data_IF_568911366488
#
_entry.id   IF_568911366488
#
_cell.length_a   1.000
_cell.length_b   1.000
_cell.length_c   1.000
_cell.angle_alpha   90.00
_cell.angle_beta   90.00
_cell.angle_gamma   90.00
#
_symmetry.space_group_name_H-M   'P 1'
#
loop_
_entity.id
_entity.type
_entity.pdbx_description
1 polymer ?
#
# COMPACT_ATOMS: atom_id res chain seq x y z
N UNK A 1 -16.96 10.69 6.84
CA UNK A 1 -18.04 10.34 7.53
C UNK A 1 -17.15 9.61 8.35
N UNK A 2 -17.21 8.18 8.23
CA UNK A 2 -16.79 7.41 8.49
C UNK A 2 -15.07 7.75 9.60
N UNK A 3 -14.71 8.30 9.11
CA UNK A 3 -13.12 9.05 9.32
C UNK A 3 -13.64 10.18 10.89
N UNK A 4 -14.27 10.94 10.60
CA UNK A 4 -14.76 11.51 11.46
C UNK A 4 -15.42 11.36 12.84
N UNK A 5 -16.29 9.85 12.69
CA UNK A 5 -16.50 9.00 13.64
C UNK A 5 -15.59 8.43 14.33
N UNK A 6 -14.67 7.93 13.74
CA UNK A 6 -13.37 7.22 14.31
C UNK A 6 -12.49 8.27 15.34
N UNK A 7 -12.52 9.39 14.65
CA UNK A 7 -11.57 10.62 15.72
C UNK A 7 -12.30 10.35 16.70
N UNK A 8 -13.51 10.45 16.80
CA UNK A 8 -14.73 11.44 18.08
C UNK A 8 -14.72 9.94 18.95
N UNK A 9 -14.64 8.65 18.56
CA UNK A 9 -14.44 7.55 18.80
C UNK A 9 -13.07 7.40 19.59
N UNK A 10 -11.76 8.28 19.27
CA UNK A 10 -10.89 8.20 19.84
C UNK A 10 -9.69 7.25 19.17
N UNK A 11 -10.02 6.15 18.43
CA UNK A 11 -9.53 5.41 17.67
C UNK A 11 -8.04 5.90 17.00
N UNK A 12 -7.50 6.84 17.24
CA UNK A 12 -6.48 7.14 16.28
C UNK A 12 -5.51 7.41 17.68
N UNK A 13 -6.21 7.21 19.14
CA UNK A 13 -5.19 7.58 19.94
C UNK A 13 -4.87 6.31 20.79
N UNK A 14 -3.91 5.64 21.01
CA UNK A 14 -3.51 4.76 22.39
C UNK A 14 -4.20 4.73 23.65
N UNK A 15 -4.00 6.15 23.65
CA UNK A 15 -4.36 6.54 25.50
C UNK A 15 -5.77 6.22 25.79
N UNK A 16 -6.48 6.32 24.65
CA UNK A 16 -8.14 6.12 24.68
C UNK A 16 -8.58 4.43 24.64
N UNK A 17 -7.73 3.43 24.22
CA UNK A 17 -7.79 1.64 24.35
C UNK A 17 -7.26 1.40 25.56
N UNK A 18 -6.92 2.22 26.56
CA UNK A 18 -6.33 1.28 27.73
C UNK A 18 -7.63 0.50 28.22
N UNK A 19 -8.49 1.43 28.25
CA UNK A 19 -9.65 1.41 28.93
C UNK A 19 -10.42 -0.04 28.49
N UNK A 20 -10.06 -0.35 27.46
CA UNK A 20 -11.04 -1.38 26.82
C UNK A 20 -9.82 -2.72 26.86
N UNK A 21 -10.72 -4.00 27.14
CA UNK A 21 -10.44 -5.13 27.19
C UNK A 21 -9.23 -5.77 25.94
N UNK A 22 -8.55 -6.18 26.01
CA UNK A 22 -7.34 -6.74 25.03
C UNK A 22 -8.21 -7.10 23.55
N UNK A 23 -9.20 -8.01 23.42
CA UNK A 23 -9.65 -8.10 22.49
C UNK A 23 -10.54 -6.88 21.66
N UNK A 24 -11.11 -5.95 22.38
CA UNK A 24 -11.55 -4.67 21.94
C UNK A 24 -10.59 -3.92 21.21
N UNK A 25 -9.56 -3.87 21.91
CA UNK A 25 -8.22 -2.95 21.71
C UNK A 25 -8.06 -3.51 19.97
N UNK A 26 -7.77 -4.81 20.09
CA UNK A 26 -7.11 -5.36 18.40
C UNK A 26 -7.98 -4.92 17.69
N UNK A 27 -9.08 -4.77 18.23
CA UNK A 27 -10.74 -4.69 17.44
C UNK A 27 -10.92 -3.19 16.41
N UNK A 28 -10.37 -2.52 17.69
CA UNK A 28 -10.17 -0.92 17.81
C UNK A 28 -8.77 -0.33 16.65
N UNK A 29 -8.06 -1.13 16.95
CA UNK A 29 -6.80 -1.01 16.10
C UNK A 29 -7.19 -1.20 15.00
N UNK A 30 -7.20 -2.54 14.40
CA UNK A 30 -8.28 -2.93 13.05
C UNK A 30 -8.89 -2.07 12.61
N UNK A 31 -9.66 -1.83 13.00
CA UNK A 31 -10.65 -0.86 12.28
C UNK A 31 -9.75 0.65 12.02
N UNK A 32 -8.95 1.01 12.44
CA UNK A 32 -8.43 2.52 12.42
C UNK A 32 -7.45 2.36 11.30
N UNK A 33 -6.81 0.80 11.39
CA UNK A 33 -5.88 0.69 10.01
C UNK A 33 -6.62 0.68 9.08
N UNK A 34 -7.73 -0.09 8.96
CA UNK A 34 -8.23 -0.43 7.73
C UNK A 34 -9.16 0.94 7.15
N UNK A 35 -9.61 2.09 8.12
CA UNK A 35 -9.59 3.16 7.26
C UNK A 35 -8.94 3.89 7.16
N UNK A 36 -7.31 3.81 7.67
CA UNK A 36 -6.04 4.61 7.05
C UNK A 36 -6.00 4.06 5.54
N UNK A 37 -5.75 2.33 5.64
CA UNK A 37 -5.63 2.11 4.30
C UNK A 37 -6.32 2.69 3.27
N UNK A 38 -7.70 2.49 3.50
CA UNK A 38 -9.15 3.04 2.41
C UNK A 38 -8.65 4.24 2.34
N UNK A 39 -8.64 5.38 3.62
CA UNK A 39 -8.39 7.00 3.09
C UNK A 39 -7.46 7.23 2.28
N UNK A 40 -5.81 6.38 2.30
CA UNK A 40 -4.61 6.31 1.31
C UNK A 40 -5.15 6.13 0.05
N UNK A 41 -5.63 4.84 0.13
CA UNK A 41 -6.32 4.67 -1.63
C UNK A 41 -7.18 5.00 -2.34
N UNK A 42 -8.11 5.81 -1.62
CA UNK A 42 -9.27 6.46 -2.21
C UNK A 42 -8.62 8.22 -2.38
N UNK A 43 -7.53 8.76 -1.72
CA UNK A 43 -6.83 9.58 -2.20
C UNK A 43 -6.31 9.76 -3.24
N UNK A 44 -5.79 8.64 -3.54
CA UNK A 44 -4.13 8.27 -4.68
C UNK A 44 -5.24 7.88 -5.84
N UNK A 45 -6.36 7.59 -5.73
CA UNK A 45 -7.00 7.09 -6.74
C UNK A 45 -7.98 8.09 -6.97
N UNK A 46 -8.67 9.00 -6.31
CA UNK A 46 -9.29 10.20 -6.77
C UNK A 46 -8.71 11.22 -6.96
N UNK A 47 -7.23 11.60 -6.42
CA UNK A 47 -6.44 12.51 -6.29
C UNK A 47 -6.94 13.67 -5.11
N UNK A 48 -7.69 13.42 -4.11
CA UNK A 48 -8.06 14.35 -3.40
C UNK A 48 -7.26 14.05 -2.01
N UNK A 49 -7.01 15.17 -1.07
CA UNK A 49 -5.85 15.17 0.29
C UNK A 49 -6.60 13.79 1.03
N UNK A 50 -5.47 13.87 1.62
CA UNK A 50 -5.72 12.63 2.81
C UNK A 50 -6.55 13.30 4.05
N UNK A 51 -7.34 11.86 4.68
CA UNK A 51 -8.42 12.75 5.99
C UNK A 51 -7.39 12.39 7.36
N UNK A 52 -7.00 10.97 6.93
CA UNK A 52 -6.21 11.31 8.30
C UNK A 52 -4.38 11.30 8.21
N UNK A 53 -4.06 12.50 9.14
CA UNK A 53 -2.89 12.64 9.09
C UNK A 53 -2.19 11.67 10.18
N UNK A 54 -0.97 11.52 9.88
CA UNK A 54 0.15 10.63 10.93
C UNK A 54 -0.01 11.62 11.73
N UNK A 55 0.62 12.92 11.79
CA UNK A 55 0.67 13.54 12.90
C UNK A 55 -0.16 13.62 13.98
N UNK A 56 -1.66 13.50 13.56
CA UNK A 56 -2.65 12.96 14.72
C UNK A 56 -3.01 12.12 15.28
N UNK A 57 -2.08 10.83 14.93
CA UNK A 57 -2.30 10.17 15.40
C UNK A 57 -1.19 9.26 16.46
N UNK A 58 -1.50 8.49 17.32
CA UNK A 58 -0.27 8.30 18.60
C UNK A 58 0.08 7.08 17.91
N UNK A 59 1.44 7.11 18.30
CA UNK A 59 2.67 6.54 17.64
C UNK A 59 2.54 4.79 17.27
N UNK A 60 1.56 4.18 18.57
CA UNK A 60 1.45 2.76 18.31
C UNK A 60 0.23 2.44 17.25
N UNK A 61 -0.83 2.91 17.23
CA UNK A 61 -2.01 2.86 16.40
C UNK A 61 -1.61 2.46 14.83
N UNK A 62 -0.24 3.12 14.51
CA UNK A 62 -0.74 2.74 12.57
C UNK A 62 1.09 1.60 12.73
N UNK A 63 1.49 1.58 13.76
CA UNK A 63 3.12 0.84 13.95
C UNK A 63 2.48 -0.43 14.04
N UNK A 64 3.32 -1.35 13.49
CA UNK A 64 2.99 -3.04 13.48
C UNK A 64 3.89 -3.27 14.47
N UNK A 65 3.46 -3.82 15.81
CA UNK A 65 4.26 -3.91 17.24
C UNK A 65 5.10 -5.63 16.54
N UNK A 66 6.28 -5.94 16.95
CA UNK A 66 6.60 -7.33 16.90
C UNK A 66 5.95 -7.90 18.05
N UNK A 67 6.11 -7.32 19.25
CA UNK A 67 5.22 -8.22 20.24
C UNK A 67 4.02 -8.51 19.97
N UNK A 68 3.04 -7.95 19.51
CA UNK A 68 1.48 -8.80 19.05
C UNK A 68 1.63 -9.60 18.39
N UNK A 69 2.33 -10.04 17.74
CA UNK A 69 2.66 -11.28 16.80
C UNK A 69 2.88 -12.53 17.59
N UNK A 70 4.01 -12.11 18.59
CA UNK A 70 4.58 -12.84 19.88
C UNK A 70 3.22 -13.41 20.68
N UNK A 71 2.31 -12.29 21.00
CA UNK A 71 1.49 -13.17 21.97
C UNK A 71 0.05 -13.57 21.54
N UNK A 72 -0.28 -13.45 20.31
CA UNK A 72 -0.83 -14.00 19.69
C UNK A 72 -0.56 -15.25 18.78
N UNK A 73 0.57 -15.54 19.26
CA UNK A 73 1.08 -17.18 18.75
C UNK A 73 0.61 -17.85 20.26
N UNK A 74 1.27 -17.76 21.25
CA UNK A 74 1.15 -18.37 22.56
C UNK A 74 -0.20 -18.49 23.06
N UNK A 75 -0.68 -17.70 22.86
CA UNK A 75 -2.70 -17.70 23.28
C UNK A 75 -3.61 -18.29 22.69
N UNK A 76 -3.72 -18.66 21.41
CA UNK A 76 -4.51 -18.84 20.64
C UNK A 76 -4.91 -20.86 20.01
N UNK A 77 -5.82 -22.02 20.10
CA UNK A 77 -5.81 -22.98 19.77
C UNK A 77 -5.69 -22.86 17.98
N UNK A 78 -5.96 -24.30 17.89
CA UNK A 78 -5.57 -24.14 15.42
C UNK A 78 -6.70 -23.28 14.84
N UNK A 79 -8.31 -23.38 15.75
CA UNK A 79 -8.85 -22.27 14.75
C UNK A 79 -8.55 -21.31 14.23
N UNK A 80 -7.47 -20.30 14.44
CA UNK A 80 -7.23 -19.22 14.92
C UNK A 80 -6.30 -18.52 13.49
N UNK A 81 -5.73 -19.50 12.91
CA UNK A 81 -4.75 -19.10 11.34
C UNK A 81 -4.99 -18.32 10.62
N UNK A 82 -6.58 -18.36 10.90
CA UNK A 82 -7.58 -17.56 9.60
C UNK A 82 -7.42 -16.27 10.28
N UNK A 83 -7.36 -15.45 11.40
CA UNK A 83 -7.10 -14.64 11.84
C UNK A 83 -5.52 -13.74 12.01
N UNK A 84 -4.77 -14.68 12.11
CA UNK A 84 -3.21 -14.22 11.81
C UNK A 84 -3.04 -13.84 10.61
N UNK A 85 -3.54 -14.50 9.86
CA UNK A 85 -2.99 -14.37 7.79
C UNK A 85 -4.11 -12.65 7.64
N UNK A 86 -4.69 -12.52 8.38
CA UNK A 86 -5.60 -11.37 7.97
C UNK A 86 -5.24 -10.10 8.84
N UNK A 87 -4.52 -10.06 9.82
CA UNK A 87 -3.58 -8.94 10.78
C UNK A 87 -2.43 -9.24 9.76
N UNK A 88 -1.80 -10.05 9.46
CA UNK A 88 -0.28 -9.63 8.87
C UNK A 88 -0.54 -8.96 7.22
N UNK A 89 -2.02 -9.08 6.83
CA UNK A 89 -2.75 -8.56 5.20
C UNK A 89 -2.63 -7.29 5.82
N UNK A 90 -3.29 -7.18 6.93
CA UNK A 90 -3.44 -5.66 7.09
C UNK A 90 -2.51 -4.64 7.89
N UNK A 91 -1.72 -5.32 8.07
CA UNK A 91 0.13 -4.70 8.61
C UNK A 91 1.09 -4.13 7.59
N UNK A 92 0.90 -5.04 6.78
CA UNK A 92 1.44 -4.93 5.10
C UNK A 92 0.59 -4.04 4.50
N UNK A 93 -0.48 -3.92 4.16
CA UNK A 93 -1.14 -3.01 3.70
C UNK A 93 -0.94 -1.48 4.32
N UNK A 94 -1.01 -1.20 5.66
CA UNK A 94 -0.54 -0.22 6.09
C UNK A 94 0.88 0.23 6.01
N UNK A 95 1.80 -0.38 6.03
CA UNK A 95 3.48 0.09 5.83
C UNK A 95 3.31 0.48 4.02
N UNK A 96 2.88 -0.23 3.06
CA UNK A 96 1.95 0.10 2.04
C UNK A 96 1.41 1.55 1.57
N UNK A 97 0.61 1.67 2.46
CA UNK A 97 -0.05 2.77 2.61
C UNK A 97 0.30 4.40 3.10
N UNK A 98 1.74 3.76 3.98
CA UNK A 98 2.37 4.73 4.67
C UNK A 98 3.38 5.73 3.28
N UNK A 99 4.18 4.56 2.64
CA UNK A 99 4.90 5.11 1.60
C UNK A 99 3.67 5.75 0.42
N UNK A 100 2.00 5.51 0.25
CA UNK A 100 1.37 6.24 -0.99
C UNK A 100 1.30 7.24 -0.03
N UNK A 101 1.36 7.53 1.16
CA UNK A 101 1.01 8.95 1.99
C UNK A 101 2.15 9.92 1.39
N UNK A 102 3.21 9.32 1.81
CA UNK A 102 4.75 10.21 1.49
C UNK A 102 5.32 10.39 0.21
N UNK A 103 4.23 9.55 -1.20
CA UNK A 103 4.15 10.37 -2.16
C UNK A 103 3.47 11.44 -2.89
N UNK A 104 1.91 11.10 -2.04
CA UNK A 104 0.95 12.16 -2.51
C UNK A 104 1.66 13.15 -1.75
N UNK A 105 2.36 13.29 -0.28
CA UNK A 105 3.06 14.75 0.03
C UNK A 105 3.64 15.31 -0.24
N UNK A 106 5.27 14.20 -0.64
CA UNK A 106 6.25 14.55 -1.02
C UNK A 106 6.13 15.07 -3.09
N UNK A 107 5.72 14.56 -3.43
CA UNK A 107 5.35 14.22 -5.08
C UNK A 107 4.40 15.42 -5.82
N UNK A 108 3.31 14.55 -5.31
CA UNK A 108 1.79 15.14 -5.72
C UNK A 108 1.03 16.63 -5.41
N UNK A 109 1.43 16.87 -3.96
CA UNK A 109 0.97 18.16 -3.14
C UNK A 109 1.80 19.15 -3.23
N UNK A 110 3.19 19.40 -3.35
CA UNK A 110 4.17 20.00 -3.79
C UNK A 110 4.13 20.39 -5.56
N UNK A 111 3.62 19.76 -6.19
CA UNK A 111 3.99 19.50 -7.81
C UNK A 111 5.05 20.13 -7.94
N UNK A 112 6.27 18.92 -7.27
CA UNK A 112 7.38 18.78 -8.04
C UNK A 112 8.22 17.93 -7.53
N UNK A 113 8.45 17.04 -9.31
CA UNK A 113 8.57 15.73 -9.03
C UNK A 113 10.55 15.82 -9.59
N UNK A 114 11.29 15.22 -8.58
CA UNK A 114 13.09 15.02 -8.85
C UNK A 114 13.40 13.35 -8.73
N UNK A 115 14.43 13.21 -9.32
CA UNK A 115 14.49 11.83 -9.33
C UNK A 115 15.62 11.35 -8.21
N UNK A 116 15.90 12.80 -7.15
CA UNK A 116 16.50 12.77 -5.99
C UNK A 116 15.58 12.06 -5.27
N UNK A 117 14.01 12.37 -5.15
CA UNK A 117 13.42 12.39 -4.36
C UNK A 117 12.59 11.32 -4.35
N UNK A 118 12.21 11.08 -5.76
CA UNK A 118 11.89 9.84 -6.09
C UNK A 118 12.54 8.28 -5.91
N UNK A 119 14.08 8.65 -5.75
CA UNK A 119 15.22 7.81 -5.50
C UNK A 119 14.89 7.37 -4.13
N UNK A 120 15.00 8.54 -3.30
CA UNK A 120 14.69 8.63 -1.47
C UNK A 120 13.40 7.98 -1.18
N UNK A 121 12.31 8.02 -1.64
CA UNK A 121 11.13 7.21 -1.28
C UNK A 121 11.52 5.81 -1.74
N UNK A 122 11.96 5.59 -3.31
CA UNK A 122 11.62 4.67 -3.62
C UNK A 122 12.76 3.39 -2.63
N UNK A 123 14.12 3.85 -2.01
CA UNK A 123 15.15 3.42 -0.92
C UNK A 123 14.22 3.36 0.21
N UNK A 124 13.08 4.42 0.59
CA UNK A 124 12.47 3.90 1.91
C UNK A 124 11.29 2.73 1.75
N UNK A 125 10.87 2.65 0.69
CA UNK A 125 9.81 1.74 0.29
C UNK A 125 10.53 0.42 0.05
N UNK A 126 11.66 0.28 -0.41
CA UNK A 126 12.42 -1.22 -0.27
C UNK A 126 12.53 -2.00 1.10
N UNK A 127 12.93 -0.83 2.32
CA UNK A 127 13.05 -0.94 3.36
C UNK A 127 11.85 -2.00 3.81
N UNK A 128 11.05 -1.27 3.51
CA UNK A 128 9.35 -1.74 4.33
C UNK A 128 9.09 -3.33 3.35
N UNK A 129 9.92 -3.27 2.13
CA UNK A 129 9.50 -4.71 1.51
C UNK A 129 10.22 -5.87 2.08
N UNK A 130 11.54 -5.30 2.57
CA UNK A 130 12.10 -6.67 3.30
C UNK A 130 11.56 -6.97 4.70
N UNK A 131 10.55 -6.05 5.28
CA UNK A 131 9.88 -6.67 6.47
C UNK A 131 8.84 -7.23 6.00
N UNK A 132 8.30 -7.15 4.32
CA UNK A 132 6.67 -8.04 4.14
C UNK A 132 7.27 -9.25 4.92
N UNK A 133 6.34 -9.84 5.57
CA UNK A 133 6.26 -11.64 5.79
C UNK A 133 6.12 -12.17 4.61
N UNK A 134 7.07 -13.48 4.50
CA UNK A 134 7.34 -14.08 3.57
C UNK A 134 6.22 -15.20 2.59
N UNK A 135 4.74 -15.20 3.61
CA UNK A 135 3.40 -16.02 2.93
C UNK A 135 2.96 -15.14 2.81
N UNK A 136 3.06 -13.56 2.44
CA UNK A 136 2.68 -12.80 1.86
C UNK A 136 3.24 -12.55 0.41
N UNK A 137 4.24 -13.48 -0.02
CA UNK A 137 4.37 -13.10 -1.57
C UNK A 137 3.33 -13.51 -2.37
N UNK A 138 3.41 -13.19 -3.22
CA UNK A 138 2.65 -13.86 -4.69
C UNK A 138 2.56 -14.48 -5.35
N UNK A 139 4.42 -15.14 -5.09
CA UNK A 139 4.84 -16.43 -6.02
C UNK A 139 3.67 -18.06 -4.77
N UNK A 140 3.26 -17.50 -3.50
CA UNK A 140 2.48 -18.38 -2.67
C UNK A 140 0.86 -18.25 -3.53
N UNK A 141 0.48 -17.40 -3.74
CA UNK A 141 -0.81 -17.27 -4.10
C UNK A 141 -1.71 -18.45 -4.63
N UNK A 142 -1.29 -19.35 -5.66
CA UNK A 142 -1.66 -20.59 -6.17
C UNK A 142 -2.12 -21.57 -5.39
N UNK A 143 -1.19 -21.52 -3.86
CA UNK A 143 -1.32 -22.75 -3.15
C UNK A 143 -1.77 -22.44 -2.00
N UNK A 144 -2.44 -21.00 -1.80
CA UNK A 144 -3.46 -20.94 -0.27
C UNK A 144 -4.73 -20.80 -0.50
N UNK A 145 -5.66 -20.88 0.70
CA UNK A 145 -6.70 -21.02 0.79
C UNK A 145 -7.16 -19.60 0.12
N UNK A 146 -8.72 -19.24 -0.38
CA UNK A 146 -8.99 -18.26 -0.65
C UNK A 146 -8.89 -17.05 0.05
N UNK A 147 -8.77 -16.27 1.28
CA UNK A 147 -8.84 -15.76 2.51
C UNK A 147 -7.18 -14.80 2.19
N UNK A 148 -6.19 -16.26 2.58
CA UNK A 148 -5.14 -15.59 2.21
C UNK A 148 -4.79 -14.94 0.92
N UNK A 149 -5.26 -15.99 -0.51
CA UNK A 149 -5.14 -15.33 -1.58
C UNK A 149 -5.51 -13.90 -1.41
N UNK A 150 -6.76 -13.12 -1.12
CA UNK A 150 -7.11 -12.14 -0.92
C UNK A 150 -6.29 -11.30 -0.40
N UNK A 151 -5.53 -11.78 0.88
CA UNK A 151 -4.76 -10.74 1.47
C UNK A 151 -3.30 -10.57 1.00
N UNK A 152 -2.69 -11.49 0.00
CA UNK A 152 -1.81 -11.60 -0.97
C UNK A 152 -1.82 -10.65 -2.01
N UNK A 153 -3.20 -10.51 -2.76
CA UNK A 153 -3.42 -10.22 -3.84
C UNK A 153 -3.46 -8.20 -3.53
N UNK A 154 -4.14 -8.11 -2.39
CA UNK A 154 -4.27 -7.09 -1.73
C UNK A 154 -2.86 -5.90 -1.62
N UNK A 155 -2.45 -7.11 -0.90
CA UNK A 155 -1.03 -6.13 -0.32
C UNK A 155 0.35 -5.84 -1.33
N UNK A 156 0.17 -6.99 -2.44
CA UNK A 156 1.06 -7.25 -3.36
C UNK A 156 0.29 -5.71 -4.77
N UNK A 157 -0.71 -5.90 -4.98
CA UNK A 157 -1.72 -4.89 -5.34
C UNK A 157 -1.21 -3.55 -4.84
N UNK A 158 -1.36 -3.07 -3.51
CA UNK A 158 -1.18 -1.79 -2.96
C UNK A 158 0.64 -1.20 -3.00
N UNK A 159 1.19 -2.49 -3.25
CA UNK A 159 3.11 -2.17 -3.26
C UNK A 159 3.03 -1.99 -4.58
N UNK A 160 2.08 -2.47 -5.36
CA UNK A 160 2.68 -2.09 -7.16
C UNK A 160 2.18 -0.68 -7.61
N UNK A 161 1.05 -0.44 -7.02
CA UNK A 161 0.36 1.09 -7.29
C UNK A 161 1.55 1.64 -6.53
N UNK A 162 1.57 1.59 -5.56
CA UNK A 162 2.86 3.02 -4.92
C UNK A 162 3.72 3.15 -6.13
N UNK A 163 4.86 2.03 -6.64
CA UNK A 163 5.17 1.82 -7.62
C UNK A 163 5.01 2.71 -8.45
N UNK A 164 4.15 2.46 -9.13
CA UNK A 164 3.14 3.27 -10.10
C UNK A 164 3.01 4.40 -9.78
N UNK A 165 2.32 4.74 -8.98
CA UNK A 165 2.23 6.29 -8.61
C UNK A 165 3.62 6.87 -8.31
N UNK A 166 4.36 6.53 -7.78
CA UNK A 166 5.67 7.29 -8.08
C UNK A 166 6.60 7.72 -9.27
N UNK A 167 6.33 6.26 -10.25
CA UNK A 167 7.15 6.58 -11.51
C UNK A 167 6.22 7.04 -12.75
N UNK A 168 4.91 7.13 -12.38
CA UNK A 168 4.11 7.10 -13.77
C UNK A 168 4.47 8.62 -14.21
N UNK A 169 4.70 9.90 -13.16
CA UNK A 169 5.15 11.14 -13.98
C UNK A 169 6.17 11.37 -14.46
N UNK A 170 7.35 10.21 -14.36
CA UNK A 170 8.57 9.95 -15.37
C UNK A 170 8.91 9.21 -16.21
N UNK A 171 7.72 8.61 -16.87
CA UNK A 171 6.92 7.71 -17.68
C UNK A 171 6.13 8.16 -18.97
N UNK A 172 5.24 9.63 -18.01
CA UNK A 172 4.19 10.03 -19.10
C UNK A 172 5.10 11.24 -19.79
N UNK A 173 6.11 11.71 -19.06
CA UNK A 173 7.63 12.59 -19.35
C UNK A 173 8.19 11.99 -20.52
N UNK A 174 8.73 11.03 -20.61
CA UNK A 174 9.21 10.06 -20.86
C UNK A 174 8.16 9.79 -23.16
N UNK A 175 7.24 9.30 -22.70
CA UNK A 175 6.17 9.37 -23.33
C UNK A 175 5.62 10.08 -24.35
N UNK A 176 5.90 11.43 -23.35
CA UNK A 176 5.18 13.09 -24.42
C UNK A 176 6.64 13.22 -24.89
N UNK A 177 8.05 13.03 -24.51
CA UNK A 177 9.07 13.40 -25.59
C UNK A 177 8.83 12.59 -26.88
N UNK A 178 8.93 11.38 -26.23
CA UNK A 178 9.15 10.74 -27.80
C UNK A 178 8.13 10.49 -29.20
N UNK A 179 6.94 11.07 -28.09
CA UNK A 179 6.04 11.86 -29.44
C UNK A 179 6.43 12.97 -29.54
N UNK A 180 6.98 13.80 -29.36
CA UNK A 180 7.48 15.07 -30.15
C UNK A 180 8.78 15.14 -30.69
N UNK A 181 9.44 13.79 -30.37
CA UNK A 181 11.08 13.80 -31.65
C UNK A 181 9.90 13.11 -32.68
N UNK A 182 9.24 12.06 -32.76
CA UNK A 182 8.38 11.51 -33.95
C UNK A 182 8.26 12.93 -34.55
N UNK A 183 7.05 13.98 -34.32
CA UNK A 183 6.65 14.65 -35.18
C UNK A 183 7.06 16.54 -35.47
N UNK A 184 8.52 16.46 -34.57
CA UNK A 184 9.03 17.95 -35.13
C UNK A 184 11.15 17.45 -35.84
N UNK A 185 10.81 16.01 -35.66
CA UNK A 185 12.43 15.88 -36.25
C UNK A 185 13.78 16.50 -35.03
N UNK A 186 13.52 17.10 -34.20
CA UNK A 186 14.42 17.64 -33.23
C UNK A 186 14.86 16.43 -32.53
N UNK A 187 16.01 16.02 -32.43
CA UNK A 187 16.72 15.36 -31.48
C UNK A 187 16.63 16.30 -30.06
N UNK A 188 16.39 15.46 -29.16
CA UNK A 188 16.23 16.02 -27.79
C UNK A 188 17.01 15.35 -27.36
N UNK A 189 18.24 16.31 -25.86
CA UNK A 189 19.13 15.77 -25.39
C UNK A 189 18.98 13.94 -24.55
N UNK A 190 20.19 13.62 -24.75
CA UNK A 190 20.05 12.01 -23.67
C UNK A 190 19.15 12.57 -22.34
N UNK A 191 18.27 11.77 -22.22
CA UNK A 191 17.76 10.94 -20.93
C UNK A 191 19.07 10.99 -20.00
N UNK A 192 18.46 11.04 -18.29
CA UNK A 192 19.19 10.80 -17.70
C UNK A 192 18.82 9.11 -17.45
N UNK A 193 19.84 8.41 -17.63
CA UNK A 193 19.57 6.88 -17.29
C UNK A 193 18.35 6.00 -16.12
N UNK A 194 18.54 6.90 -15.00
CA UNK A 194 17.85 7.24 -14.04
C UNK A 194 16.42 7.19 -14.06
N UNK A 195 15.93 8.45 -15.19
CA UNK A 195 14.19 8.79 -15.33
C UNK A 195 14.12 7.36 -16.91
N UNK A 196 14.34 6.65 -17.22
CA UNK A 196 14.46 5.39 -17.89
C UNK A 196 14.40 4.61 -17.02
N UNK A 197 15.28 4.19 -16.28
CA UNK A 197 14.66 3.27 -14.91
C UNK A 197 13.37 3.47 -14.35
N UNK A 198 12.54 4.51 -13.66
CA UNK A 198 12.01 4.97 -13.51
C UNK A 198 10.72 4.68 -14.20
N UNK A 199 10.89 4.52 -16.04
CA UNK A 199 9.63 4.60 -16.45
C UNK A 199 9.63 2.98 -16.65
N UNK A 200 10.45 2.06 -17.13
CA UNK A 200 10.58 0.74 -16.79
C UNK A 200 9.92 0.52 -15.40
N UNK A 201 10.39 0.46 -14.55
CA UNK A 201 9.70 0.47 -12.95
C UNK A 201 8.39 0.46 -12.84
N UNK A 202 7.65 1.87 -13.76
CA UNK A 202 6.55 1.99 -14.25
C UNK A 202 5.54 0.80 -14.95
N UNK A 203 5.87 0.51 -15.97
CA UNK A 203 5.59 -0.35 -17.20
C UNK A 203 5.56 -2.07 -16.27
N UNK A 204 6.71 -2.49 -15.33
CA UNK A 204 7.00 -3.43 -14.88
C UNK A 204 6.12 -3.62 -13.53
N UNK A 205 5.89 -2.58 -12.62
CA UNK A 205 4.77 -2.71 -11.95
C UNK A 205 3.20 -2.95 -11.98
N UNK A 206 3.23 -2.30 -13.74
CA UNK A 206 1.85 -2.48 -14.06
C UNK A 206 1.21 -3.66 -15.05
N UNK A 207 2.21 -4.20 -15.29
CA UNK A 207 2.17 -5.67 -15.81
C UNK A 207 2.49 -6.39 -14.77
N UNK A 208 2.95 -6.70 -13.59
CA UNK A 208 3.05 -7.39 -11.96
C UNK A 208 1.21 -7.38 -12.08
N UNK A 209 1.05 -6.38 -11.84
CA UNK A 209 -0.59 -6.20 -11.33
C UNK A 209 -1.53 -6.62 -12.13
N UNK A 210 -1.62 -6.99 -13.37
CA UNK A 210 -2.20 -7.49 -14.22
C UNK A 210 -2.23 -8.83 -13.91
N UNK A 211 -1.16 -9.28 -14.09
CA UNK A 211 -0.60 -10.88 -13.73
C UNK A 211 -1.47 -11.30 -12.82
N UNK A 212 -1.39 -10.35 -11.23
CA UNK A 212 -1.64 -10.92 -9.64
C UNK A 212 -3.23 -10.87 -10.19
N UNK A 213 -3.55 -10.13 -10.81
CA UNK A 213 -5.24 -10.03 -10.97
C UNK A 213 -5.97 -11.58 -12.11
N UNK A 214 -5.15 -11.57 -12.87
CA UNK A 214 -5.33 -12.77 -13.79
C UNK A 214 -5.25 -14.02 -12.88
N UNK A 215 -3.73 -14.29 -11.62
CA UNK A 215 -3.68 -15.52 -11.34
C UNK A 215 -5.28 -15.56 -9.97
N UNK A 216 -5.61 -14.21 -9.45
CA UNK A 216 -6.55 -14.05 -8.38
C UNK A 216 -8.09 -14.75 -9.29
N UNK A 217 -8.55 -14.28 -10.46
CA UNK A 217 -9.43 -14.95 -11.32
C UNK A 217 -9.15 -16.51 -11.60
N UNK A 218 -8.61 -17.00 -12.17
CA UNK A 218 -8.22 -17.98 -12.10
C UNK A 218 -8.37 -19.31 -10.99
N UNK A 219 -7.66 -18.73 -9.80
CA UNK A 219 -7.81 -19.65 -8.48
C UNK A 219 -9.02 -18.64 -7.66
N UNK A 220 -9.79 -18.13 -8.34
CA UNK A 220 -11.51 -18.15 -8.37
C UNK A 220 -11.71 -17.43 -6.94
N UNK A 221 -10.24 -16.90 -6.34
CA UNK A 221 -10.87 -16.18 -4.68
C UNK A 221 -11.09 -14.28 -4.93
N UNK A 222 -11.11 -14.16 -6.46
CA UNK A 222 -11.41 -12.51 -6.16
C UNK A 222 -13.21 -12.95 -6.09
N UNK A 223 -13.34 -12.06 -5.20
CA UNK A 223 -14.91 -11.85 -5.04
C UNK A 223 -15.53 -10.71 -5.86
N UNK A 224 -16.60 -11.24 -6.06
CA UNK A 224 -17.41 -10.38 -7.35
C UNK A 224 -17.64 -8.74 -6.92
N UNK A 225 -17.69 -8.56 -5.53
CA UNK A 225 -17.85 -7.40 -5.04
C UNK A 225 -16.47 -6.71 -4.10
N UNK A 226 -15.84 -6.68 -4.45
CA UNK A 226 -14.15 -5.95 -4.49
C UNK A 226 -14.14 -4.63 -4.70
N UNK A 227 -14.35 -3.78 -4.20
CA UNK A 227 -14.19 -2.67 -4.76
C UNK A 227 -12.91 -1.97 -4.87
N UNK A 228 -11.51 -2.35 -4.60
CA UNK A 228 -10.27 -2.81 -4.86
C UNK A 228 -9.88 -3.26 -6.02
N UNK A 229 -10.48 -3.83 -6.97
CA UNK A 229 -9.68 -4.79 -8.06
C UNK A 229 -10.40 -4.04 -9.67
N UNK A 230 -11.75 -3.43 -9.30
CA UNK A 230 -12.19 -3.12 -10.98
C UNK A 230 -11.45 -1.78 -11.33
#
# INVERSE_FOLDING_TARGET
MAVRSAFALGLHREETMIIFGPAEQSVRRNLWRSLFVLDRFLAASLGRPTSIRESDCSGTTLQVGEQELSQAELAVPASTAHTSSNTLGLDASVRSCHVVGEILEKVYSKRKISTKIAQDIADNSKGHLKLMDPRLNSRHAPSVNPSQGIAILHVNLLYNHSIILLTRPFFLFLMNKTHLEKTDGKRVERHSTRMEKFGEACVNASSTSINLVQIALKGQYLPRRNPFVL
#
